data_IF_534727646245
#
_entry.id   IF_534727646245
#
_cell.length_a   1.000
_cell.length_b   1.000
_cell.length_c   1.000
_cell.angle_alpha   90.00
_cell.angle_beta   90.00
_cell.angle_gamma   90.00
#
_symmetry.space_group_name_H-M   'P 1'
#
loop_
_entity.id
_entity.type
_entity.pdbx_description
1 polymer ?
#
# COMPACT_ATOMS: atom_id res chain seq x y z
N UNK A 1 -5.02 9.16 -9.38
CA UNK A 1 -3.80 8.09 -9.68
C UNK A 1 -3.67 8.91 -11.38
N UNK A 2 -3.97 9.05 -11.73
CA UNK A 2 -3.57 9.37 -13.26
C UNK A 2 -2.80 10.49 -12.89
N UNK A 3 -2.58 11.93 -12.01
CA UNK A 3 -1.56 12.94 -12.20
C UNK A 3 -0.42 12.57 -11.41
N UNK A 4 -0.55 11.12 -10.85
CA UNK A 4 0.70 10.56 -10.34
C UNK A 4 1.60 9.52 -11.60
N UNK A 5 0.24 8.47 -11.98
CA UNK A 5 1.15 7.82 -13.00
C UNK A 5 1.88 8.66 -14.86
N UNK A 6 0.91 9.47 -14.52
CA UNK A 6 1.60 10.52 -15.61
C UNK A 6 2.87 10.75 -15.50
N UNK A 7 3.87 11.52 -14.44
CA UNK A 7 4.86 11.45 -14.15
C UNK A 7 5.95 13.25 -14.53
N UNK A 8 4.28 13.97 -15.22
CA UNK A 8 4.62 15.15 -15.10
C UNK A 8 4.67 16.18 -14.56
N UNK A 9 4.75 16.27 -13.59
CA UNK A 9 4.84 17.04 -12.36
C UNK A 9 6.12 16.86 -11.24
N UNK A 10 6.74 17.64 -10.84
CA UNK A 10 7.90 16.93 -9.53
C UNK A 10 6.98 16.80 -8.16
N UNK A 11 5.87 17.88 -8.18
CA UNK A 11 5.35 17.65 -6.72
C UNK A 11 3.63 18.27 -7.33
N UNK A 12 2.93 17.57 -6.27
CA UNK A 12 1.43 17.73 -6.56
C UNK A 12 1.08 18.29 -4.54
N UNK A 13 0.66 19.52 -5.10
CA UNK A 13 -0.07 19.88 -3.84
C UNK A 13 -1.50 19.82 -3.54
N UNK A 14 -2.45 18.69 -2.88
CA UNK A 14 -3.65 18.79 -2.69
C UNK A 14 -4.45 19.41 -1.51
N UNK A 15 -5.75 19.37 -1.35
CA UNK A 15 -6.33 19.55 -0.22
C UNK A 15 -7.73 18.56 -0.30
N UNK A 16 -7.43 17.73 0.71
CA UNK A 16 -8.30 16.75 0.44
C UNK A 16 -9.10 16.25 2.25
N UNK A 17 -9.94 15.12 2.02
CA UNK A 17 -10.84 15.09 3.65
C UNK A 17 -9.64 14.46 4.19
N UNK A 18 -9.59 15.12 6.10
CA UNK A 18 -8.30 14.76 6.84
C UNK A 18 -8.29 13.24 7.21
N UNK A 19 -9.54 12.05 6.70
CA UNK A 19 -8.93 11.56 6.89
C UNK A 19 -8.35 10.35 5.66
N UNK A 20 -8.65 10.84 4.69
CA UNK A 20 -7.72 10.42 3.05
C UNK A 20 -6.32 10.55 3.34
N UNK A 21 -6.38 12.36 3.61
CA UNK A 21 -4.33 12.20 4.14
C UNK A 21 -4.05 11.85 4.68
N UNK A 22 -4.80 11.42 5.77
CA UNK A 22 -3.98 10.42 6.95
C UNK A 22 -3.59 8.70 6.46
N UNK A 23 -4.89 8.29 5.57
CA UNK A 23 -4.60 7.13 5.17
C UNK A 23 -3.07 6.95 4.16
N UNK A 24 -3.02 8.21 3.11
CA UNK A 24 -1.82 8.44 2.58
C UNK A 24 -0.69 8.37 3.08
N UNK A 25 -0.41 9.32 4.06
CA UNK A 25 0.74 9.51 5.01
C UNK A 25 1.03 8.12 5.91
N UNK A 26 0.11 7.03 5.75
CA UNK A 26 0.42 6.39 7.42
C UNK A 26 1.38 5.39 7.28
N UNK A 27 2.29 4.96 8.29
CA UNK A 27 3.41 3.86 8.12
C UNK A 27 2.74 2.64 8.48
N UNK A 28 3.16 1.56 7.78
CA UNK A 28 2.90 0.49 8.11
C UNK A 28 2.76 0.13 9.64
N UNK A 29 2.15 -1.03 10.18
CA UNK A 29 1.49 -0.76 11.48
C UNK A 29 0.26 -0.06 12.07
N UNK A 30 -0.12 0.89 11.37
CA UNK A 30 -1.12 1.52 11.90
C UNK A 30 -3.16 1.31 11.18
N UNK A 31 -3.55 1.97 12.20
CA UNK A 31 -5.25 1.80 11.49
C UNK A 31 -5.21 2.74 10.40
N UNK A 32 -4.92 3.64 10.27
CA UNK A 32 -4.80 3.93 8.62
C UNK A 32 -3.97 3.53 7.36
N UNK A 33 -3.02 3.00 7.35
CA UNK A 33 -2.49 1.96 7.01
C UNK A 33 -3.29 0.63 5.80
N UNK A 34 -2.98 1.24 4.15
CA UNK A 34 -4.16 0.40 3.64
C UNK A 34 -3.09 0.99 1.86
N UNK A 35 -4.21 -0.24 1.23
CA UNK A 35 -3.72 -0.48 -0.11
C UNK A 35 -3.52 1.11 -1.12
N UNK A 36 -4.26 1.53 -0.87
CA UNK A 36 -4.07 3.11 -1.60
C UNK A 36 -3.04 3.99 -0.90
N UNK A 37 -3.03 3.92 0.29
CA UNK A 37 -1.53 4.80 0.69
C UNK A 37 -0.53 4.13 0.00
N UNK A 38 -0.20 2.86 0.52
CA UNK A 38 0.70 2.31 -0.11
C UNK A 38 0.88 2.49 -1.64
N UNK A 39 0.33 2.28 -2.74
CA UNK A 39 0.19 2.48 -3.93
C UNK A 39 0.68 4.22 -3.96
N UNK A 40 0.16 5.40 -3.21
CA UNK A 40 0.66 6.17 -3.52
C UNK A 40 2.10 6.84 -3.12
N UNK A 41 2.64 6.14 -1.80
CA UNK A 41 3.79 6.30 -1.45
C UNK A 41 4.58 5.38 -2.15
N UNK A 42 4.42 4.40 -3.09
CA UNK A 42 5.02 3.93 -4.21
C UNK A 42 5.37 4.81 -5.26
N UNK A 43 4.62 5.84 -5.81
CA UNK A 43 5.24 6.90 -6.71
C UNK A 43 5.62 7.95 -6.05
N UNK A 44 5.36 8.27 -4.81
CA UNK A 44 5.48 9.90 -4.69
C UNK A 44 5.79 9.40 -2.48
N UNK A 45 6.68 10.97 -2.36
CA UNK A 45 6.72 10.81 -1.09
C UNK A 45 5.42 12.18 -0.50
N UNK A 46 4.68 11.27 0.24
CA UNK A 46 3.64 12.42 1.07
C UNK A 46 3.66 13.05 2.13
N UNK A 47 3.81 14.12 2.33
CA UNK A 47 4.09 14.89 3.22
C UNK A 47 2.49 15.48 3.89
N UNK A 48 1.85 15.80 4.79
CA UNK A 48 0.90 16.23 5.28
C UNK A 48 1.25 17.86 5.75
N UNK A 49 1.12 18.82 5.55
CA UNK A 49 1.45 19.80 6.01
C UNK A 49 0.67 20.84 6.72
N UNK A 50 -0.62 20.74 6.56
CA UNK A 50 -1.36 21.62 7.35
C UNK A 50 -3.16 20.75 7.75
N UNK A 51 -4.17 20.58 8.55
CA UNK A 51 -5.38 20.89 8.98
C UNK A 51 -5.91 22.35 8.01
N UNK A 52 -7.16 22.30 7.57
CA UNK A 52 -8.33 23.18 7.12
C UNK A 52 -9.36 22.92 8.04
N UNK A 53 -9.66 23.49 8.51
CA UNK A 53 -11.32 23.31 9.70
C UNK A 53 -12.05 23.90 8.71
N UNK A 54 -13.01 23.11 8.86
CA UNK A 54 -15.12 23.34 8.68
C UNK A 54 -15.19 25.06 8.17
N UNK A 55 -14.87 25.93 9.38
CA UNK A 55 -15.15 27.09 9.20
C UNK A 55 -14.50 27.84 8.40
N UNK A 56 -13.78 27.32 7.89
CA UNK A 56 -12.83 28.08 6.47
C UNK A 56 -13.59 27.90 5.47
N UNK A 57 -14.78 27.50 5.16
CA UNK A 57 -15.65 27.02 3.91
C UNK A 57 -16.77 27.54 4.12
N UNK A 58 -17.74 28.08 2.64
CA UNK A 58 -18.91 28.80 2.60
C UNK A 58 -19.18 27.54 1.18
N UNK A 59 -20.16 26.71 1.62
CA UNK A 59 -20.69 26.37 2.54
C UNK A 59 -19.92 25.55 3.51
N UNK A 60 -20.24 25.53 4.77
CA UNK A 60 -19.41 24.89 5.60
C UNK A 60 -19.63 23.15 5.69
N UNK A 61 -18.51 22.33 5.07
CA UNK A 61 -18.33 20.82 5.32
C UNK A 61 -18.41 20.21 6.55
N UNK A 62 -19.30 19.13 6.38
CA UNK A 62 -19.12 18.47 7.79
C UNK A 62 -17.85 17.96 8.49
N UNK A 63 -16.19 18.04 7.71
CA UNK A 63 -15.38 17.16 7.83
C UNK A 63 -14.39 18.31 7.62
N UNK A 64 -12.97 18.06 8.25
CA UNK A 64 -11.64 18.78 8.34
C UNK A 64 -11.38 17.93 7.31
N UNK A 65 -11.05 19.19 6.59
CA UNK A 65 -9.47 19.23 4.91
C UNK A 65 -8.13 18.85 5.77
N UNK A 66 -7.29 18.18 5.03
CA UNK A 66 -5.86 18.71 5.32
C UNK A 66 -5.37 18.93 3.75
N UNK A 67 -4.32 19.82 3.80
CA UNK A 67 -3.30 20.07 2.92
C UNK A 67 -2.38 19.49 3.02
N UNK A 68 -2.03 18.05 1.74
CA UNK A 68 -0.77 17.22 1.52
C UNK A 68 -0.18 18.03 0.12
N UNK A 69 1.67 17.17 0.20
CA UNK A 69 2.20 17.67 -0.78
C UNK A 69 2.86 16.55 -1.03
N UNK A 70 2.59 15.61 -2.35
CA UNK A 70 2.56 14.63 -2.85
C UNK A 70 4.58 15.15 -3.94
N UNK A 71 5.54 14.73 -3.07
CA UNK A 71 6.74 14.62 -4.36
C UNK A 71 7.02 13.29 -4.49
N UNK A 72 6.94 13.39 -6.31
CA UNK A 72 7.00 12.29 -7.18
C UNK A 72 8.57 11.80 -6.43
N UNK A 73 8.21 10.37 -6.55
CA UNK A 73 9.99 9.64 -6.87
C UNK A 73 10.60 9.32 -8.01
N UNK A 74 11.84 9.65 -7.80
CA UNK A 74 12.72 9.28 -9.72
C UNK A 74 12.68 7.73 -9.46
N UNK A 75 12.34 6.83 -8.40
CA UNK A 75 12.61 5.57 -8.10
C UNK A 75 11.74 5.34 -7.31
N UNK A 76 11.09 3.56 -7.33
CA UNK A 76 10.37 2.93 -6.53
C UNK A 76 11.06 2.80 -5.29
N UNK A 77 10.67 2.90 -3.97
CA UNK A 77 11.63 2.65 -2.62
C UNK A 77 12.22 1.29 -2.64
N UNK A 78 11.76 0.54 -3.72
CA UNK A 78 12.50 -0.84 -3.34
C UNK A 78 12.59 -1.30 -4.93
N UNK A 79 13.40 -1.91 -5.48
CA UNK A 79 13.01 -2.83 -6.47
C UNK A 79 12.64 -4.05 -6.57
N UNK A 80 11.53 -4.48 -7.30
CA UNK A 80 10.80 -5.79 -7.54
C UNK A 80 10.90 -6.42 -8.79
N UNK A 81 11.01 -7.67 -9.23
CA UNK A 81 10.40 -8.02 -10.24
C UNK A 81 9.65 -7.83 -11.13
N UNK A 82 8.33 -8.02 -10.58
CA UNK A 82 7.01 -8.23 -10.54
C UNK A 82 6.17 -6.68 -10.39
N UNK A 83 6.03 -5.17 -10.69
CA UNK A 83 5.32 -4.40 -10.02
C UNK A 83 3.66 -4.60 -9.73
N UNK A 84 3.05 -5.56 -11.05
CA UNK A 84 1.64 -5.86 -11.07
C UNK A 84 1.42 -6.94 -9.82
N UNK A 85 2.44 -7.76 -9.87
CA UNK A 85 1.94 -9.23 -9.25
C UNK A 85 2.09 -8.24 -7.66
N UNK A 86 3.26 -7.44 -7.37
CA UNK A 86 3.17 -7.20 -5.93
C UNK A 86 2.17 -5.75 -5.73
N UNK A 87 1.45 -5.54 -6.36
CA UNK A 87 0.23 -4.66 -6.32
C UNK A 87 -1.33 -5.25 -6.03
N UNK A 88 -0.91 -6.93 -6.61
CA UNK A 88 -2.08 -8.23 -6.68
C UNK A 88 -1.50 -7.98 -4.94
N UNK A 89 -0.60 -8.69 -4.65
CA UNK A 89 -0.61 -9.34 -3.31
C UNK A 89 -1.05 -8.30 -2.35
N UNK A 90 -0.73 -6.52 -2.56
CA UNK A 90 -1.52 -5.86 -1.51
C UNK A 90 -2.63 -5.66 -1.42
N UNK A 91 -3.54 -5.75 -2.41
CA UNK A 91 -4.61 -5.98 -2.82
C UNK A 91 -5.21 -7.06 -2.41
N UNK A 92 -4.75 -7.91 -2.43
CA UNK A 92 -5.52 -9.29 -1.82
C UNK A 92 -4.77 -9.29 0.02
N UNK A 93 -4.19 -8.50 0.50
CA UNK A 93 -3.98 -8.67 1.98
C UNK A 93 -5.10 -7.33 2.76
N UNK A 94 -5.34 -6.24 1.96
CA UNK A 94 -6.04 -5.57 2.53
C UNK A 94 -7.61 -5.93 1.80
N UNK A 95 -7.65 -6.70 1.42
CA UNK A 95 -9.41 -7.13 0.66
C UNK A 95 -9.55 -8.42 1.87
N UNK A 96 -8.77 -8.49 2.60
CA UNK A 96 -9.04 -9.66 4.14
C UNK A 96 -8.67 -8.90 4.85
N UNK A 97 -8.83 -7.75 5.77
CA UNK A 97 -7.85 -6.99 6.39
C UNK A 97 -7.77 -8.20 8.21
N UNK A 98 -8.86 -8.20 8.39
CA UNK A 98 -9.11 -8.87 9.90
C UNK A 98 -8.34 -10.60 9.58
N UNK A 99 -8.12 -11.37 8.27
CA UNK A 99 -7.68 -12.61 8.26
C UNK A 99 -6.05 -12.25 8.37
N UNK A 100 -5.06 -13.52 8.52
CA UNK A 100 -3.83 -13.46 8.69
C UNK A 100 -3.54 -13.17 7.02
N UNK A 101 -1.88 -13.23 6.86
CA UNK A 101 -1.88 -12.79 5.75
C UNK A 101 -1.53 -14.22 4.48
N UNK A 102 -1.10 -15.23 5.10
CA UNK A 102 -1.19 -16.65 4.77
C UNK A 102 -2.91 -16.58 3.92
N UNK A 103 -3.68 -16.54 4.86
CA UNK A 103 -5.19 -17.16 4.44
C UNK A 103 -5.51 -15.54 3.58
N UNK A 104 -5.20 -14.82 3.13
CA UNK A 104 -5.91 -13.49 2.34
C UNK A 104 -5.01 -14.25 1.06
N UNK A 105 -3.51 -14.06 0.85
CA UNK A 105 -2.72 -14.87 -0.23
C UNK A 105 -3.85 -16.12 -0.71
N UNK A 106 -3.94 -17.00 -0.19
CA UNK A 106 -4.08 -18.31 -0.29
C UNK A 106 -5.56 -18.20 -1.23
N UNK A 107 -6.56 -17.26 -0.31
CA UNK A 107 -8.22 -16.87 -0.92
C UNK A 107 -8.33 -16.09 -2.21
N UNK A 108 -7.05 -15.09 -2.56
CA UNK A 108 -7.63 -13.98 -3.08
C UNK A 108 -6.55 -14.03 -4.90
N UNK A 109 -5.42 -14.59 -4.37
CA UNK A 109 -4.26 -14.77 -5.74
C UNK A 109 -4.81 -16.31 -6.61
N UNK A 110 -5.28 -17.22 -6.30
CA UNK A 110 -5.83 -18.15 -7.45
C UNK A 110 -4.56 -19.20 -7.49
N UNK A 111 -3.27 -18.85 -6.79
CA UNK A 111 -1.77 -19.22 -7.23
C UNK A 111 -0.76 -20.11 -6.65
N UNK A 112 -1.49 -19.35 -5.47
CA UNK A 112 -1.36 -20.18 -4.08
C UNK A 112 -2.03 -21.15 -3.16
N UNK A 113 -1.65 -21.91 -2.59
CA UNK A 113 -2.53 -22.79 -1.68
C UNK A 113 -2.04 -22.42 -0.32
N UNK A 114 -2.95 -22.33 0.86
CA UNK A 114 -2.07 -22.00 2.35
C UNK A 114 -0.66 -22.65 2.91
N UNK A 115 -0.22 -23.50 2.49
CA UNK A 115 1.22 -24.56 2.16
C UNK A 115 2.44 -23.93 1.69
N UNK A 116 2.53 -23.56 0.32
CA UNK A 116 2.73 -22.68 -0.39
C UNK A 116 2.88 -20.97 0.26
N UNK A 117 1.74 -20.22 0.33
CA UNK A 117 1.42 -19.29 1.13
C UNK A 117 2.31 -18.73 2.64
N UNK A 118 2.26 -19.73 3.44
CA UNK A 118 2.34 -19.60 4.62
C UNK A 118 4.58 -19.87 4.53
N UNK A 119 5.07 -20.92 3.73
CA UNK A 119 6.41 -21.11 3.20
C UNK A 119 6.91 -19.90 2.26
N UNK A 120 6.10 -19.36 2.03
CA UNK A 120 6.48 -17.48 1.13
C UNK A 120 7.02 -16.65 2.37
N UNK A 121 5.76 -16.70 3.14
CA UNK A 121 6.06 -15.76 5.04
C UNK A 121 7.04 -16.06 5.42
N UNK A 122 7.65 -17.22 5.84
CA UNK A 122 8.98 -17.73 6.46
C UNK A 122 10.00 -17.54 5.55
N UNK A 123 9.78 -17.87 4.12
CA UNK A 123 11.20 -17.53 3.40
C UNK A 123 11.36 -15.91 3.39
N UNK A 124 10.29 -15.49 3.70
CA UNK A 124 10.75 -13.90 3.46
C UNK A 124 11.32 -12.98 5.20
N UNK A 125 11.27 -13.98 6.07
CA UNK A 125 11.38 -13.65 7.75
C UNK A 125 10.11 -13.44 8.41
N UNK A 126 9.12 -13.94 7.58
CA UNK A 126 7.65 -13.11 8.31
C UNK A 126 6.62 -14.41 9.29
N UNK A 127 6.43 -14.08 10.28
CA UNK A 127 5.60 -15.08 11.08
C UNK A 127 4.18 -15.09 10.08
N UNK A 128 4.05 -16.57 10.16
CA UNK A 128 2.32 -16.71 9.17
C UNK A 128 1.29 -16.47 10.58
N UNK A 129 1.07 -15.98 10.94
CA UNK A 129 -0.05 -15.32 11.70
C UNK A 129 -0.26 -13.67 11.81
N UNK A 130 0.76 -13.11 10.91
CA UNK A 130 1.28 -11.76 10.36
C UNK A 130 -0.29 -11.38 9.45
N UNK A 131 -0.49 -9.78 9.57
CA UNK A 131 -1.69 -9.63 8.96
C UNK A 131 -1.11 -8.39 8.15
N UNK A 132 -1.70 -8.26 7.02
CA UNK A 132 -1.21 -7.48 5.67
C UNK A 132 -0.84 -6.07 5.97
N UNK A 133 -1.31 -5.41 7.09
CA UNK A 133 -1.46 -4.29 7.71
C UNK A 133 0.05 -3.98 8.06
N UNK A 134 0.98 -4.81 9.21
CA UNK A 134 2.04 -4.66 9.62
C UNK A 134 2.89 -5.03 8.59
N UNK A 135 2.76 -5.56 7.30
CA UNK A 135 3.88 -5.54 6.54
C UNK A 135 4.48 -4.23 5.70
N UNK A 136 4.83 -3.82 5.66
CA UNK A 136 5.57 -2.42 4.87
C UNK A 136 6.13 -2.85 3.70
N UNK A 137 6.25 -1.93 2.35
CA UNK A 137 6.61 -1.64 0.75
C UNK A 137 7.69 -2.73 0.67
N UNK A 138 8.81 -2.57 1.41
CA UNK A 138 9.88 -3.18 1.68
C UNK A 138 9.55 -4.97 1.65
N UNK A 139 8.61 -5.72 2.48
CA UNK A 139 8.46 -6.57 2.98
C UNK A 139 7.16 -6.90 1.79
N UNK A 140 6.46 -6.10 1.47
CA UNK A 140 5.63 -6.30 -0.01
C UNK A 140 6.13 -7.06 -1.31
N UNK A 141 7.44 -6.53 -1.94
CA UNK A 141 7.79 -6.41 -2.73
C UNK A 141 8.68 -8.34 -2.60
N UNK A 142 9.57 -8.16 -1.26
CA UNK A 142 9.81 -9.40 -1.23
C UNK A 142 9.08 -10.60 -1.20
N UNK A 143 7.95 -10.37 -0.11
CA UNK A 143 6.54 -11.05 -0.70
C UNK A 143 6.38 -11.70 -2.11
N UNK A 144 6.24 -10.62 -3.02
CA UNK A 144 5.97 -10.79 -4.78
C UNK A 144 6.94 -11.59 -5.05
N UNK A 145 8.07 -11.04 -4.85
CA UNK A 145 9.43 -11.84 -5.66
C UNK A 145 9.45 -13.38 -5.36
N UNK A 146 9.40 -13.37 -4.22
CA UNK A 146 9.48 -14.90 -3.55
C UNK A 146 8.42 -15.97 -4.24
N UNK A 147 6.75 -15.63 -4.45
CA UNK A 147 5.49 -16.12 -4.79
C UNK A 147 6.29 -15.96 -6.39
N UNK A 148 6.47 -15.17 -6.82
CA UNK A 148 7.42 -14.76 -8.14
C UNK A 148 8.15 -15.84 -8.83
N UNK A 149 8.87 -16.60 -7.88
CA UNK A 149 9.93 -17.66 -7.80
C UNK A 149 9.53 -18.64 -8.18
N UNK A 150 8.18 -19.26 -7.05
CA UNK A 150 7.29 -20.37 -6.73
C UNK A 150 6.82 -20.50 -7.89
N UNK A 151 6.08 -20.08 -8.59
CA UNK A 151 4.91 -19.88 -9.46
C UNK A 151 6.05 -20.55 -10.97
N UNK A 152 7.12 -19.36 -11.27
CA UNK A 152 8.04 -19.57 -12.20
C UNK A 152 9.45 -21.07 -11.74
N UNK A 153 8.76 -21.92 -10.67
CA UNK A 153 9.59 -22.95 -10.63
C UNK A 153 8.76 -24.34 -11.23
N UNK A 154 7.07 -23.88 -11.66
CA UNK A 154 6.48 -24.62 -11.63
C UNK A 154 5.94 -25.00 -13.40
N UNK A 155 6.44 -24.43 -13.78
CA UNK A 155 6.55 -24.25 -15.61
C UNK A 155 7.74 -25.07 -15.82
#
# INVERSE_FOLDING_TARGET
TSFIEAGCFDSITVMIQREVARRICAPAGTADYGAFGIFVQWYAEPELLFDVPPSCFIPQPKVTSSVIRLRRREKPPVEVGDEKLMFRVIRAAFNQRRKTLVNALSSQLGVLDKENAARVLVNCGFDTKIRGETVDIVGFAKISDEISSIIGADL
#
